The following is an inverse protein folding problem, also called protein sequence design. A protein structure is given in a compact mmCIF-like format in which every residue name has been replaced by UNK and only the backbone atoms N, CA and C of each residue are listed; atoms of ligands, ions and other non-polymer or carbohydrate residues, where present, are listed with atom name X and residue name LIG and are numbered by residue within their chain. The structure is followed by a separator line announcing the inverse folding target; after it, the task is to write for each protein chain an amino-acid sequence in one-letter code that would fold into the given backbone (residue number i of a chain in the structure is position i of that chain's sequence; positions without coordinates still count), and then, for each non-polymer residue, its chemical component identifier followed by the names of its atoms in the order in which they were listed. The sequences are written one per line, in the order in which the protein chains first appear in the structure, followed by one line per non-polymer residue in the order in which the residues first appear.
data_IF_933053619761
#
_entry.id   IF_933053619761
#
_cell.length_a   1.000
_cell.length_b   1.000
_cell.length_c   1.000
_cell.angle_alpha   90.00
_cell.angle_beta   90.00
_cell.angle_gamma   90.00
#
_symmetry.space_group_name_H-M   'P 1'
#
loop_
_entity.id
_entity.type
_entity.pdbx_description
1 polymer ?
#
# COMPACT_ATOMS: atom_id res chain seq x y z
N UNK A 1 1.06 -0.55 9.32
CA UNK A 1 0.58 -0.35 8.10
C UNK A 1 -0.68 1.23 8.20
N UNK A 2 -0.82 2.10 7.20
CA UNK A 2 -2.10 2.73 7.56
C UNK A 2 -2.85 2.69 6.45
N UNK A 3 -3.75 2.20 6.42
CA UNK A 3 -5.09 1.54 5.34
C UNK A 3 -6.41 2.22 5.64
N UNK A 4 -6.59 3.32 4.64
CA UNK A 4 -7.96 4.58 4.45
C UNK A 4 -8.09 5.40 5.73
N UNK A 5 -6.99 5.59 6.19
CA UNK A 5 -6.82 6.13 7.77
C UNK A 5 -6.93 5.87 8.53
N UNK A 6 -6.84 3.89 9.05
CA UNK A 6 -6.48 3.55 10.04
C UNK A 6 -5.60 2.55 10.47
N UNK A 7 -4.40 3.09 11.75
CA UNK A 7 -3.20 2.89 12.16
C UNK A 7 -3.39 1.30 12.15
N UNK A 8 -2.28 0.63 12.36
CA UNK A 8 -2.45 -1.13 12.27
C UNK A 8 -0.78 -1.02 12.21
N UNK A 9 -0.30 -1.93 13.70
CA UNK A 9 0.73 -1.94 14.56
C UNK A 9 0.83 -3.35 14.51
N UNK A 10 2.04 -3.62 14.00
CA UNK A 10 2.58 -5.48 13.91
C UNK A 10 2.17 -6.14 13.15
N UNK A 11 2.80 -7.45 12.51
CA UNK A 11 2.76 -7.90 11.29
C UNK A 11 1.44 -8.78 11.76
N UNK A 12 0.75 -9.59 12.49
CA UNK A 12 -0.11 -10.40 13.00
C UNK A 12 -1.74 -9.28 12.89
N UNK A 13 -1.91 -8.02 13.50
CA UNK A 13 -3.00 -7.45 13.36
C UNK A 13 -2.77 -6.57 11.75
N UNK A 14 -1.61 -6.14 11.33
CA UNK A 14 -1.95 -6.32 9.74
C UNK A 14 -2.48 -7.25 8.41
N UNK A 15 -1.54 -8.63 9.25
CA UNK A 15 -2.42 -9.99 8.15
C UNK A 15 -4.08 -9.79 8.68
N UNK A 16 -4.69 -9.59 9.86
CA UNK A 16 -5.64 -9.89 10.20
C UNK A 16 -6.89 -8.64 9.31
N UNK A 17 -6.60 -7.29 9.30
CA UNK A 17 -6.72 -6.37 8.91
C UNK A 17 -7.04 -7.01 6.57
N UNK A 18 -5.87 -7.49 6.50
CA UNK A 18 -6.10 -8.09 4.71
C UNK A 18 -6.88 -9.28 4.55
N UNK A 19 -6.83 -9.40 6.12
CA UNK A 19 -7.95 -11.09 5.71
C UNK A 19 -9.16 -10.71 6.14
N UNK A 20 -9.59 -9.60 7.19
CA UNK A 20 -10.92 -9.25 6.73
C UNK A 20 -11.52 -8.16 5.36
N UNK A 21 -10.72 -8.27 4.45
CA UNK A 21 -11.00 -7.70 3.22
C UNK A 21 -11.89 -8.43 2.52
N UNK A 22 -13.51 -8.43 2.19
CA UNK A 22 -14.29 -9.08 1.67
C UNK A 22 -14.18 -9.61 0.17
N UNK A 23 -13.12 -8.77 -0.87
CA UNK A 23 -13.44 -9.07 -2.16
C UNK A 23 -12.37 -10.27 -2.10
N UNK A 24 -12.53 -11.02 -3.20
CA UNK A 24 -12.20 -12.23 -3.46
C UNK A 24 -10.94 -12.05 -4.45
N UNK A 25 -11.48 -10.87 -5.38
CA UNK A 25 -10.51 -10.62 -6.54
C UNK A 25 -9.63 -9.19 -5.98
N UNK A 26 -8.59 -9.17 -6.38
CA UNK A 26 -8.00 -7.87 -6.82
C UNK A 26 -6.56 -7.69 -8.10
N UNK A 27 -7.62 -6.64 -8.85
CA UNK A 27 -7.00 -6.27 -10.02
C UNK A 27 -5.76 -5.12 -10.01
N UNK A 28 -4.52 -5.16 -10.28
CA UNK A 28 -4.00 -3.56 -9.76
C UNK A 28 -3.18 -3.37 -10.76
N UNK A 29 -3.57 -2.08 -11.38
CA UNK A 29 -2.88 -2.09 -12.78
C UNK A 29 -1.92 -0.66 -11.82
N UNK A 30 -0.43 -0.52 -12.14
CA UNK A 30 0.46 0.25 -11.89
C UNK A 30 0.85 1.72 -12.94
N UNK A 31 0.20 2.92 -12.56
CA UNK A 31 0.82 4.34 -13.34
C UNK A 31 1.94 4.65 -13.13
N UNK A 32 2.26 4.49 -12.13
CA UNK A 32 3.84 5.25 -11.89
C UNK A 32 4.33 4.43 -10.32
N UNK A 33 5.70 4.60 -10.59
CA UNK A 33 6.23 4.08 -9.49
C UNK A 33 7.38 5.21 -9.13
N UNK A 34 7.55 5.87 -8.19
CA UNK A 34 8.88 6.60 -7.93
C UNK A 34 9.63 5.68 -6.55
N UNK A 35 10.79 5.78 -6.47
CA UNK A 35 11.19 5.44 -5.54
C UNK A 35 13.02 6.34 -4.90
N UNK A 36 12.84 6.53 -3.74
CA UNK A 36 14.25 7.51 -3.23
C UNK A 36 15.03 6.57 -2.53
N UNK A 37 16.07 6.84 -2.44
CA UNK A 37 17.16 6.25 -0.92
C UNK A 37 17.03 6.67 0.18
N UNK A 38 16.81 6.42 1.64
CA UNK A 38 17.18 6.96 2.72
C UNK A 38 18.54 6.82 3.36
N UNK A 39 18.42 7.78 4.23
CA UNK A 39 20.29 7.92 5.41
C UNK A 39 20.23 6.57 5.80
N UNK A 40 19.18 5.79 5.84
CA UNK A 40 19.32 4.70 6.86
C UNK A 40 19.71 3.31 6.28
N UNK A 41 19.89 3.49 4.84
CA UNK A 41 19.74 2.36 3.75
C UNK A 41 18.48 1.60 3.08
N UNK A 42 17.34 2.73 4.23
CA UNK A 42 15.66 2.16 3.28
C UNK A 42 15.49 2.51 1.85
N UNK A 43 14.39 2.32 1.70
CA UNK A 43 14.17 3.13 0.02
C UNK A 43 12.57 3.58 0.65
N UNK A 44 12.09 4.80 0.34
CA UNK A 44 11.22 5.14 0.05
C UNK A 44 10.34 5.14 -1.17
N UNK A 45 9.11 4.32 -1.53
CA UNK A 45 8.90 3.81 -2.55
C UNK A 45 7.00 4.73 -2.60
N UNK A 46 6.63 5.44 -4.23
CA UNK A 46 5.32 6.06 -3.65
C UNK A 46 4.82 5.25 -5.37
N UNK A 47 3.96 4.47 -4.70
CA UNK A 47 3.00 4.19 -5.48
C UNK A 47 1.55 4.36 -6.22
N UNK A 48 1.44 4.90 -7.58
CA UNK A 48 0.23 5.38 -8.04
C UNK A 48 -0.33 4.45 -9.19
N UNK A 49 -1.52 4.14 -8.84
CA UNK A 49 -2.32 3.29 -10.17
C UNK A 49 -3.67 2.79 -9.56
N UNK A 50 -5.01 2.37 -10.44
CA UNK A 50 -6.01 1.76 -10.55
C UNK A 50 -6.17 0.52 -10.14
N UNK A 51 -6.80 0.27 -8.77
CA UNK A 51 -7.29 -1.20 -8.50
C UNK A 51 -8.81 -1.35 -8.90
N UNK A 52 -9.42 -2.62 -8.49
CA UNK A 52 -10.62 -3.22 -9.41
C UNK A 52 -10.71 -4.10 -8.10
N UNK A 53 -11.50 -4.11 -7.43
CA UNK A 53 -12.18 -5.25 -6.63
C UNK A 53 -13.25 -6.31 -7.33
N UNK A 54 -13.39 -7.08 -7.51
CA UNK A 54 -14.09 -8.03 -8.00
C UNK A 54 -14.58 -7.74 -9.33
N UNK A 55 -15.82 -7.28 -9.48
CA UNK A 55 -16.24 -7.06 -11.00
C UNK A 55 -16.88 -5.15 -10.26
N UNK A 56 -16.42 -4.72 -9.31
CA UNK A 56 -16.33 -3.14 -8.91
C UNK A 56 -15.77 -2.18 -9.70
N UNK A 57 -16.27 -0.95 -10.50
CA UNK A 57 -15.94 -0.14 -11.15
C UNK A 57 -14.09 0.21 -10.44
N UNK A 58 -13.02 0.14 -11.75
CA UNK A 58 -11.57 0.60 -11.38
C UNK A 58 -11.08 2.25 -10.63
N UNK A 59 -10.72 1.92 -9.15
CA UNK A 59 -10.61 2.76 -8.56
C UNK A 59 -9.22 3.64 -8.59
N UNK A 60 -8.79 5.04 -8.47
CA UNK A 60 -7.38 5.02 -8.52
C UNK A 60 -7.05 5.41 -7.27
N UNK A 61 -5.48 5.04 -6.56
CA UNK A 61 -5.10 5.02 -5.43
C UNK A 61 -3.61 5.14 -5.46
N UNK A 62 -3.21 5.69 -4.27
CA UNK A 62 -2.08 6.05 -3.86
C UNK A 62 -1.48 4.71 -2.79
N UNK A 63 -0.04 4.18 -2.48
CA UNK A 63 0.09 3.67 -1.70
C UNK A 63 1.96 3.82 -1.78
N UNK A 64 2.15 4.21 -0.39
CA UNK A 64 3.47 4.98 -0.20
C UNK A 64 4.38 3.39 0.94
N UNK A 65 5.35 2.80 0.36
CA UNK A 65 6.53 1.62 1.33
C UNK A 65 7.89 2.43 1.69
N UNK A 66 7.99 2.14 2.55
CA UNK A 66 8.76 2.22 3.40
C UNK A 66 9.67 0.73 3.85
N UNK A 67 10.90 0.45 2.83
CA UNK A 67 11.30 -0.71 2.59
C UNK A 67 12.80 -0.34 3.79
N UNK A 68 13.07 -0.76 4.65
CA UNK A 68 14.10 -1.10 5.98
C UNK A 68 15.47 -2.40 5.44
N UNK A 69 16.66 -2.07 5.58
CA UNK A 69 17.20 -3.26 5.42
C UNK A 69 17.29 -4.67 6.38
N UNK A 70 16.95 -5.55 6.01
CA UNK A 70 17.36 -6.96 7.07
C UNK A 70 18.27 -7.57 6.76
N UNK A 71 19.39 -7.64 6.75
CA UNK A 71 20.76 -8.44 6.72
C UNK A 71 21.00 -8.22 4.77
N UNK A 72 20.92 -9.30 4.09
CA UNK A 72 20.90 -8.83 2.90
C UNK A 72 19.50 -8.89 1.90
N UNK A 73 18.73 -8.47 2.80
CA UNK A 73 16.66 -8.38 2.26
C UNK A 73 16.69 -6.88 3.04
N UNK A 74 15.30 -7.19 1.94
CA UNK A 74 14.29 -6.03 3.00
C UNK A 74 13.51 -6.13 3.40
N UNK A 75 12.33 -5.58 4.34
CA UNK A 75 11.30 -6.10 4.97
C UNK A 75 10.56 -4.35 4.56
N UNK A 76 9.37 -4.47 4.61
CA UNK A 76 8.33 -3.26 4.52
C UNK A 76 8.13 -2.96 6.05
N UNK A 77 8.83 -2.11 6.82
CA UNK A 77 8.43 -1.28 7.52
C UNK A 77 7.19 -0.28 8.27
N UNK A 78 7.10 0.59 6.95
CA UNK A 78 5.82 1.38 6.52
C UNK A 78 5.12 0.93 5.40
N UNK A 79 3.88 1.10 5.50
CA UNK A 79 2.68 0.73 4.58
C UNK A 79 1.38 1.89 4.74
N UNK A 80 0.97 2.77 3.61
CA UNK A 80 0.37 3.95 4.13
C UNK A 80 -0.63 3.78 2.27
N UNK A 81 -2.00 3.43 2.83
CA UNK A 81 -3.15 2.85 1.52
C UNK A 81 -3.69 3.97 1.33
N UNK A 82 -4.64 4.46 0.43
CA UNK A 82 -5.26 5.07 0.29
C UNK A 82 -6.35 5.11 -1.83
N UNK A 83 -7.24 5.10 -1.38
CA UNK A 83 -8.35 5.42 -2.46
C UNK A 83 -8.19 7.02 -2.90
N UNK A 84 -7.64 7.35 -4.34
CA UNK A 84 -8.35 8.51 -4.39
C UNK A 84 -9.75 9.00 -5.03
N UNK A 85 -10.52 8.66 -3.74
CA UNK A 85 -12.24 9.07 -4.24
C UNK A 85 -12.61 9.90 -3.38
N UNK A 86 -11.65 10.76 -2.46
CA UNK A 86 -12.36 11.22 -1.45
C UNK A 86 -12.59 13.21 -2.10
N UNK A 87 -12.51 13.53 -3.78
CA UNK A 87 -12.46 14.29 -4.00
C UNK A 87 -13.88 14.57 -5.44
N UNK A 88 -14.47 13.25 -5.39
CA UNK A 88 -15.68 13.36 -6.06
C UNK A 88 -16.60 14.31 -5.99
N UNK A 89 -16.53 16.05 -6.02
CA UNK A 89 -17.78 16.66 -6.36
C UNK A 89 -18.48 16.72 -7.42
#
# INVERSE_FOLDING_TARGET
MSFEGQQIQGAAKILEKLQSLTFQKINRALTAVDSQPMFDGGVLINVLGRLQCDDDPPHAYAQVFVLKPLGTSFFCAHDIFRLCIHNSA
#
